data_IF_408558979802
#
_entry.id   IF_408558979802
#
_cell.length_a   1.000
_cell.length_b   1.000
_cell.length_c   1.000
_cell.angle_alpha   90.00
_cell.angle_beta   90.00
_cell.angle_gamma   90.00
#
_symmetry.space_group_name_H-M   'P 1'
#
loop_
_entity.id
_entity.type
_entity.pdbx_description
1 polymer ?
#
# COMPACT_ATOMS: atom_id res chain seq x y z
N UNK A 1 -53.06 5.95 4.53
CA UNK A 1 -52.60 6.07 4.37
C UNK A 1 -51.66 5.74 4.07
N UNK A 2 -51.49 5.48 3.34
CA UNK A 2 -50.35 5.28 2.97
C UNK A 2 -49.26 5.36 2.59
N UNK A 3 -48.56 5.58 3.17
CA UNK A 3 -47.58 5.25 2.63
C UNK A 3 -46.34 4.81 2.16
N UNK A 4 -45.92 4.78 1.68
CA UNK A 4 -45.08 4.75 1.38
C UNK A 4 -44.05 4.53 0.99
N UNK A 5 -43.73 3.97 1.42
CA UNK A 5 -43.01 3.13 1.05
C UNK A 5 -42.10 3.81 0.45
N UNK A 6 -41.02 4.12 0.21
CA UNK A 6 -40.30 4.08 0.05
C UNK A 6 -39.23 3.75 0.05
N UNK A 7 -39.77 2.99 -1.18
CA UNK A 7 -38.74 2.38 -1.58
C UNK A 7 -37.52 2.51 -1.31
N UNK A 8 -36.86 2.66 -0.55
CA UNK A 8 -35.74 2.74 -0.22
C UNK A 8 -35.14 2.35 -1.14
N UNK A 9 -35.36 2.55 -2.18
CA UNK A 9 -34.16 1.80 -3.26
C UNK A 9 -32.25 2.70 -2.63
N UNK A 10 -32.74 1.42 -2.62
CA UNK A 10 -31.25 0.84 -2.68
C UNK A 10 -30.48 1.61 -3.82
N UNK A 11 -29.61 2.53 -3.54
CA UNK A 11 -28.78 2.58 -4.39
C UNK A 11 -28.20 1.69 -5.22
N UNK A 12 -28.84 1.11 -6.09
CA UNK A 12 -28.50 0.20 -6.33
C UNK A 12 -27.22 0.42 -6.93
N UNK A 13 -26.03 -0.52 -6.19
CA UNK A 13 -25.24 -0.82 -6.58
C UNK A 13 -24.85 -0.57 -7.40
N UNK A 14 -24.74 0.24 -8.06
CA UNK A 14 -24.34 0.32 -9.52
C UNK A 14 -23.60 -0.88 -10.22
N UNK A 15 -24.34 -1.53 -10.86
CA UNK A 15 -23.87 -2.68 -11.87
C UNK A 15 -22.32 -2.46 -11.62
N UNK A 16 -21.74 -2.82 -11.45
CA UNK A 16 -20.19 -2.96 -11.63
C UNK A 16 -20.18 -2.74 -13.33
N UNK A 17 -19.41 -1.89 -13.83
CA UNK A 17 -19.34 -1.48 -15.05
C UNK A 17 -19.10 -2.63 -15.83
N UNK A 18 -19.43 -2.93 -16.76
CA UNK A 18 -18.58 -3.93 -17.84
C UNK A 18 -17.17 -3.94 -17.80
N UNK A 19 -16.91 -4.84 -16.98
CA UNK A 19 -15.97 -4.49 -16.91
C UNK A 19 -14.80 -5.11 -17.58
N UNK A 20 -14.32 -4.17 -18.02
CA UNK A 20 -13.06 -4.47 -18.74
C UNK A 20 -12.65 -5.58 -18.26
N UNK A 21 -12.49 -6.40 -19.63
CA UNK A 21 -12.20 -7.50 -18.92
C UNK A 21 -10.27 -7.71 -18.23
N UNK A 22 -9.90 -8.14 -17.38
CA UNK A 22 -8.66 -7.95 -17.30
C UNK A 22 -7.81 -8.08 -18.43
N UNK A 23 -7.25 -7.63 -18.70
CA UNK A 23 -5.62 -7.82 -19.08
C UNK A 23 -5.35 -9.19 -19.06
N UNK A 24 -4.66 -9.27 -20.33
CA UNK A 24 -3.89 -11.28 -20.01
C UNK A 24 -2.28 -11.37 -19.50
N UNK A 25 -2.13 -10.16 -19.66
CA UNK A 25 -0.73 -9.68 -18.78
C UNK A 25 -0.69 -8.68 -18.06
N UNK A 26 -0.01 -8.68 -16.77
CA UNK A 26 0.05 -7.90 -15.63
C UNK A 26 1.31 -6.52 -16.37
N UNK A 27 0.79 -5.44 -15.99
CA UNK A 27 1.76 -4.28 -16.79
C UNK A 27 2.63 -3.83 -15.19
N UNK A 28 3.07 -4.06 -14.86
CA UNK A 28 4.16 -3.70 -13.86
C UNK A 28 3.96 -1.75 -13.53
N UNK A 29 4.15 -1.68 -14.70
CA UNK A 29 4.75 0.25 -14.93
C UNK A 29 3.36 0.73 -14.63
N UNK A 30 2.60 1.06 -14.97
CA UNK A 30 1.75 1.94 -14.63
C UNK A 30 1.39 1.51 -12.55
N UNK A 31 1.18 0.78 -12.66
CA UNK A 31 1.06 0.24 -11.36
C UNK A 31 1.82 0.74 -10.34
N UNK A 32 2.91 0.56 -10.61
CA UNK A 32 3.94 1.27 -9.44
C UNK A 32 4.08 2.41 -9.77
N UNK A 33 3.65 3.04 -10.55
CA UNK A 33 3.71 5.17 -10.61
C UNK A 33 2.50 5.02 -10.06
N UNK A 34 1.39 5.01 -10.36
CA UNK A 34 0.40 4.84 -9.33
C UNK A 34 0.58 4.93 -7.66
N UNK A 35 0.93 3.88 -7.48
CA UNK A 35 1.07 3.22 -6.22
C UNK A 35 2.27 4.36 -5.25
N UNK A 36 3.47 4.71 -6.28
CA UNK A 36 4.52 5.43 -5.89
C UNK A 36 3.69 6.88 -5.56
N UNK A 37 2.80 7.26 -6.18
CA UNK A 37 2.60 8.46 -6.16
C UNK A 37 1.42 8.79 -5.07
N UNK A 38 0.58 7.49 -4.85
CA UNK A 38 -0.68 7.26 -3.55
C UNK A 38 0.47 7.70 -2.26
N UNK A 39 1.01 6.77 -1.94
CA UNK A 39 2.28 6.64 -0.90
C UNK A 39 3.10 7.73 -0.71
N UNK A 40 2.97 8.55 -1.42
CA UNK A 40 3.79 10.07 -1.21
C UNK A 40 2.51 10.95 -0.98
N UNK A 41 1.58 10.90 -1.78
CA UNK A 41 0.43 12.41 -1.55
C UNK A 41 -0.16 11.76 0.06
N UNK A 42 -0.23 10.04 0.23
CA UNK A 42 -0.03 9.88 1.61
C UNK A 42 0.50 10.22 3.03
N UNK A 43 1.98 10.50 2.55
CA UNK A 43 2.84 10.38 3.44
C UNK A 43 2.94 9.00 4.07
N UNK A 44 2.83 8.20 3.39
CA UNK A 44 2.86 6.37 4.29
C UNK A 44 4.38 6.27 4.62
N UNK A 45 5.06 6.87 4.14
CA UNK A 45 7.00 6.44 4.73
C UNK A 45 7.07 7.79 5.74
N UNK A 46 6.25 8.73 6.25
CA UNK A 46 6.38 9.71 7.16
C UNK A 46 5.75 9.29 8.24
N UNK A 47 6.24 8.69 9.43
CA UNK A 47 6.02 8.64 10.42
C UNK A 47 5.79 9.50 11.71
N UNK A 48 4.71 9.48 12.50
CA UNK A 48 4.59 10.96 13.23
C UNK A 48 4.89 10.53 14.52
N UNK A 49 6.26 11.43 15.24
CA UNK A 49 6.62 10.98 16.26
C UNK A 49 5.57 11.28 16.93
N UNK A 50 4.36 11.71 17.04
CA UNK A 50 3.52 11.95 18.45
C UNK A 50 2.20 10.68 18.25
N UNK A 51 2.35 10.02 17.06
CA UNK A 51 1.05 8.86 16.99
C UNK A 51 1.31 7.95 18.08
N UNK A 52 0.15 7.58 17.80
CA UNK A 52 0.26 6.70 19.19
C UNK A 52 0.45 5.29 18.63
N UNK A 53 1.16 4.63 19.78
CA UNK A 53 1.57 3.17 19.19
C UNK A 53 3.39 2.93 19.74
N UNK A 54 3.35 1.67 19.97
CA UNK A 54 4.61 1.51 20.27
C UNK A 54 6.21 2.12 19.08
N UNK A 55 7.24 2.48 19.25
CA UNK A 55 8.09 2.91 18.17
C UNK A 55 8.68 1.17 17.52
N UNK A 56 8.62 1.38 16.47
CA UNK A 56 9.68 0.58 15.85
C UNK A 56 10.06 0.69 14.71
N UNK A 57 11.29 0.96 14.43
CA UNK A 57 12.21 1.64 13.45
C UNK A 57 13.05 0.40 13.10
N UNK A 58 13.91 0.41 12.02
CA UNK A 58 14.31 -0.26 11.25
C UNK A 58 15.50 0.36 9.49
N UNK A 59 16.62 0.03 10.06
CA UNK A 59 17.74 0.48 8.87
C UNK A 59 17.62 -0.13 7.57
N UNK A 60 17.53 0.44 7.14
CA UNK A 60 17.87 -0.68 5.27
C UNK A 60 19.20 -0.02 5.06
N UNK A 61 19.90 -1.61 4.90
CA UNK A 61 21.13 -1.25 4.66
C UNK A 61 21.12 -0.49 3.12
N UNK A 62 22.02 0.55 2.87
CA UNK A 62 21.80 0.44 1.40
C UNK A 62 23.05 -0.37 0.33
N UNK A 63 22.22 -0.61 -0.65
CA UNK A 63 23.08 -1.08 -1.69
C UNK A 63 24.17 -0.60 -2.40
N UNK A 64 24.94 -1.41 -2.78
CA UNK A 64 26.15 -0.90 -3.17
C UNK A 64 25.72 -0.27 -4.91
N UNK A 65 26.68 0.42 -4.71
CA UNK A 65 25.92 1.31 -6.03
C UNK A 65 26.98 1.31 -6.99
N UNK A 66 27.37 0.04 -7.21
CA UNK A 66 27.84 -0.42 -8.89
C UNK A 66 27.79 -1.36 -9.67
N UNK A 67 26.39 -1.18 -9.92
CA UNK A 67 25.46 -1.48 -11.23
C UNK A 67 24.26 -1.99 -10.94
N UNK A 68 23.47 -2.87 -11.60
CA UNK A 68 21.93 -2.83 -11.65
C UNK A 68 21.95 -3.92 -10.06
N UNK A 69 20.48 -3.82 -9.70
CA UNK A 69 19.87 -4.59 -8.87
C UNK A 69 19.70 -5.68 -8.97
N UNK A 70 20.00 -7.14 -8.57
CA UNK A 70 20.25 -8.14 -8.68
C UNK A 70 18.85 -8.63 -7.80
N UNK A 71 18.39 -10.50 -7.19
CA UNK A 71 17.65 -10.86 -6.74
C UNK A 71 18.45 -10.52 -4.99
N UNK A 72 19.60 -10.33 -5.30
CA UNK A 72 19.86 -10.71 -3.85
C UNK A 72 19.17 -9.30 -3.17
N UNK A 73 19.58 -8.01 -4.15
CA UNK A 73 18.78 -6.90 -3.32
C UNK A 73 17.45 -7.46 -3.43
N UNK A 74 16.19 -8.06 -4.15
CA UNK A 74 14.98 -7.72 -3.78
C UNK A 74 14.92 -9.05 -2.41
N UNK A 75 15.87 -10.07 -2.18
CA UNK A 75 15.60 -10.91 -1.12
C UNK A 75 15.69 -10.27 0.20
N UNK A 76 16.34 -9.32 0.14
CA UNK A 76 17.10 -8.14 1.25
C UNK A 76 15.87 -7.64 1.59
N UNK A 77 15.25 -6.54 0.53
CA UNK A 77 14.35 -5.81 0.70
C UNK A 77 12.39 -6.25 1.64
N UNK A 78 12.91 -7.44 0.66
CA UNK A 78 11.42 -8.25 1.23
C UNK A 78 11.51 -8.58 2.24
N UNK A 79 12.22 -9.12 2.84
CA UNK A 79 12.63 -9.64 4.44
C UNK A 79 12.27 -8.62 4.93
N UNK A 80 12.81 -7.18 4.64
CA UNK A 80 12.90 -6.06 5.92
C UNK A 80 11.06 -5.32 5.48
N UNK A 81 10.29 -5.54 4.05
CA UNK A 81 9.21 -4.70 3.92
C UNK A 81 8.21 -5.72 4.92
N UNK A 82 8.49 -7.18 4.72
CA UNK A 82 7.71 -7.92 5.58
C UNK A 82 7.43 -7.91 6.67
N UNK A 83 8.99 -7.52 7.29
CA UNK A 83 9.17 -6.51 9.09
C UNK A 83 8.35 -5.92 8.93
N UNK A 84 8.07 -4.79 8.55
CA UNK A 84 7.48 -3.18 8.43
C UNK A 84 6.33 -3.59 8.61
N UNK A 85 5.49 -4.19 7.45
CA UNK A 85 4.23 -4.58 7.33
C UNK A 85 3.80 -5.34 8.56
N UNK A 86 4.74 -6.28 9.14
CA UNK A 86 4.24 -6.95 10.32
C UNK A 86 4.02 -6.10 11.42
N UNK A 87 4.76 -5.82 11.53
CA UNK A 87 4.73 -4.48 12.95
C UNK A 87 3.81 -3.26 13.00
N UNK A 88 3.26 -2.98 11.68
CA UNK A 88 1.90 -2.15 11.13
C UNK A 88 1.15 -2.63 11.73
N UNK A 89 0.89 -3.92 11.26
CA UNK A 89 -0.70 -4.52 11.62
C UNK A 89 -0.68 -4.72 12.95
N UNK A 90 0.15 -4.69 13.79
CA UNK A 90 0.80 -4.80 14.95
C UNK A 90 0.02 -3.44 16.11
N UNK A 91 0.21 -2.31 15.28
CA UNK A 91 -0.24 -1.20 16.06
C UNK A 91 1.07 -0.12 16.32
N UNK A 92 1.58 -0.90 15.40
CA UNK A 92 3.41 -0.19 16.24
C UNK A 92 3.54 1.07 15.28
N UNK A 93 3.87 2.12 15.56
CA UNK A 93 4.51 3.41 14.93
C UNK A 93 5.81 3.59 14.30
N UNK A 94 5.93 3.08 13.29
CA UNK A 94 6.83 2.10 12.28
C UNK A 94 7.46 3.14 11.44
N UNK A 95 8.92 3.08 11.64
CA UNK A 95 9.82 4.15 10.83
C UNK A 95 11.16 3.10 10.12
N UNK A 96 10.62 3.33 8.25
CA UNK A 96 11.82 2.58 7.75
C UNK A 96 12.90 3.36 6.95
N UNK A 97 14.19 3.17 7.66
CA UNK A 97 14.76 4.33 7.09
C UNK A 97 15.57 3.73 5.72
N UNK A 98 15.99 4.16 4.37
CA UNK A 98 16.56 3.72 3.72
C UNK A 98 18.19 3.74 3.94
#
# INVERSE_FOLDING_TARGET
VSEPASSASTPAEAAPAPEAALPKTYDPAGTEARWQQAWEQAGAFHPDPAAPGEPFSVVIPPPNVTGSLHMGHAFNTALIDTIVRFQRLQGKNVLCLP
#
